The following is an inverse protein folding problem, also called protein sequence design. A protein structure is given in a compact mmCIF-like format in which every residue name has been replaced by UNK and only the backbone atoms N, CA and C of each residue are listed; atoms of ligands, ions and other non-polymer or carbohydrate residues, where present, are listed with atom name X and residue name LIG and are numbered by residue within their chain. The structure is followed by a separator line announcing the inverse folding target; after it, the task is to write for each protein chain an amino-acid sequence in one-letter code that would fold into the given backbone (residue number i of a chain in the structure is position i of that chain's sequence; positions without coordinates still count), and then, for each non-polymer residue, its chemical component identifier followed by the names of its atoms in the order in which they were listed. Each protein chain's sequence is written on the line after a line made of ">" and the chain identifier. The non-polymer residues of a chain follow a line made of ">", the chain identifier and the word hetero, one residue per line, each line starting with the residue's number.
data_IF_017519906476
#
_entry.id   IF_017519906476
#
_cell.length_a   1.000
_cell.length_b   1.000
_cell.length_c   1.000
_cell.angle_alpha   90.00
_cell.angle_beta   90.00
_cell.angle_gamma   90.00
#
_symmetry.space_group_name_H-M   'P 1'
#
loop_
_entity.id
_entity.type
_entity.pdbx_description
1 polymer ?
#
# COMPACT_ATOMS: atom_id res chain seq x y z
N UNK A 1 10.41 -1.87 13.89
CA UNK A 1 10.11 -0.64 13.18
C UNK A 1 10.56 -1.49 11.57
N UNK A 2 9.15 -1.14 10.95
CA UNK A 2 8.80 -1.43 9.51
C UNK A 2 8.54 -0.35 9.09
N UNK A 3 9.40 -0.19 7.14
CA UNK A 3 9.22 0.75 5.91
C UNK A 3 7.74 -0.20 5.76
N UNK A 4 6.77 1.19 5.60
CA UNK A 4 5.18 0.46 5.18
C UNK A 4 5.71 1.59 3.88
N UNK A 5 4.44 1.27 2.56
CA UNK A 5 4.68 1.66 1.67
C UNK A 5 3.11 1.83 1.34
N UNK A 6 2.20 2.73 1.18
CA UNK A 6 0.63 2.66 1.19
C UNK A 6 0.77 3.03 -0.18
N UNK A 7 -0.30 2.21 -0.77
CA UNK A 7 -0.99 2.85 -2.38
C UNK A 7 -2.66 3.00 -2.20
N UNK A 8 -2.90 4.25 -2.54
CA UNK A 8 -4.47 4.22 -2.10
C UNK A 8 -5.05 4.75 -3.71
N UNK A 9 -6.08 3.60 -3.85
CA UNK A 9 -6.90 3.76 -5.18
C UNK A 9 -8.62 3.56 -4.94
N UNK A 10 -8.97 4.18 -6.13
CA UNK A 10 -10.83 3.91 -5.78
C UNK A 10 -10.96 5.19 -5.83
N UNK A 11 -11.26 5.79 -5.03
CA UNK A 11 -12.17 7.40 -4.42
C UNK A 11 -11.84 7.89 -3.50
N UNK A 12 -12.31 9.01 -3.23
CA UNK A 12 -11.69 10.01 -2.30
C UNK A 12 -11.65 9.62 -0.46
N UNK A 13 -12.63 8.80 -0.72
CA UNK A 13 -12.89 7.90 0.71
C UNK A 13 -11.70 6.73 0.95
N UNK A 14 -11.22 5.78 -0.08
CA UNK A 14 -10.28 5.55 0.17
C UNK A 14 -9.06 6.62 0.40
N UNK A 15 -8.56 7.59 0.25
CA UNK A 15 -7.83 8.77 1.01
C UNK A 15 -7.59 8.71 1.74
N UNK A 16 -8.94 9.11 2.13
CA UNK A 16 -9.30 9.43 3.58
C UNK A 16 -8.92 8.54 4.92
N UNK A 17 -9.34 7.13 4.11
CA UNK A 17 -9.65 6.48 4.81
C UNK A 17 -7.86 5.37 4.76
N UNK A 18 -7.11 5.66 3.89
CA UNK A 18 -5.24 5.86 4.10
C UNK A 18 -4.89 6.82 4.70
N UNK A 19 -5.54 8.07 4.82
CA UNK A 19 -4.74 8.60 5.46
C UNK A 19 -4.97 8.53 6.91
N UNK A 20 -6.09 8.00 7.67
CA UNK A 20 -5.67 7.58 8.98
C UNK A 20 -5.36 6.02 9.57
N UNK A 21 -5.15 5.32 8.54
CA UNK A 21 -4.21 4.34 8.28
C UNK A 21 -2.29 4.42 8.85
N UNK A 22 -2.24 5.47 7.91
CA UNK A 22 -0.77 5.84 8.02
C UNK A 22 -0.60 6.59 9.24
N UNK A 23 -1.47 7.22 10.14
CA UNK A 23 -1.70 7.68 11.78
C UNK A 23 -1.61 6.81 12.17
N UNK A 24 -2.05 5.54 12.03
CA UNK A 24 -1.97 4.01 12.77
C UNK A 24 -0.65 3.60 13.01
N UNK A 25 -0.17 3.35 11.70
CA UNK A 25 1.39 2.71 11.38
C UNK A 25 2.34 3.82 11.74
N UNK A 26 2.27 4.87 11.86
CA UNK A 26 3.43 6.10 12.61
C UNK A 26 3.38 5.89 13.79
N UNK A 27 1.87 5.83 14.55
CA UNK A 27 1.32 5.72 16.33
C UNK A 27 2.27 4.49 16.56
N UNK A 28 2.01 3.89 15.69
CA UNK A 28 3.24 2.03 16.38
C UNK A 28 4.13 2.31 15.65
N UNK A 29 5.02 3.31 15.58
CA UNK A 29 6.42 3.22 15.65
C UNK A 29 7.13 2.89 14.06
N UNK A 30 6.10 3.01 12.82
CA UNK A 30 6.77 2.47 11.87
C UNK A 30 7.16 3.64 10.55
N UNK A 31 7.54 3.70 9.62
CA UNK A 31 8.05 4.65 8.40
C UNK A 31 7.56 4.45 7.62
N UNK A 32 6.39 5.68 6.97
CA UNK A 32 5.81 5.43 5.82
C UNK A 32 7.17 5.96 4.78
N UNK A 33 6.94 4.92 3.73
CA UNK A 33 8.13 5.54 2.50
C UNK A 33 7.40 5.26 1.14
N UNK A 34 7.58 6.61 0.37
CA UNK A 34 6.57 6.75 -1.10
C UNK A 34 7.33 5.51 -1.90
N UNK A 35 8.29 4.84 -1.77
CA UNK A 35 9.47 4.14 -2.67
C UNK A 35 9.27 2.89 -2.24
N UNK A 36 8.43 2.35 -2.92
CA UNK A 36 7.96 0.86 -2.86
C UNK A 36 9.37 -0.42 -2.91
N UNK A 37 10.16 0.41 -3.65
CA UNK A 37 11.27 -0.69 -3.29
C UNK A 37 12.03 -0.77 -1.98
N UNK A 38 11.77 0.10 -1.37
CA UNK A 38 12.42 0.38 0.06
C UNK A 38 11.01 -0.07 0.99
N UNK A 39 10.37 -0.49 0.48
CA UNK A 39 9.47 -1.07 1.72
C UNK A 39 9.54 -2.30 1.82
N UNK A 40 9.62 -2.83 3.59
CA UNK A 40 9.05 -4.20 4.06
C UNK A 40 7.92 -4.40 3.41
N UNK A 41 7.06 -3.59 4.07
CA UNK A 41 5.60 -3.78 3.84
C UNK A 41 5.19 -3.00 2.68
N UNK A 42 4.31 -3.55 1.86
CA UNK A 42 3.23 -2.63 1.26
C UNK A 42 1.67 -2.86 1.37
N UNK A 43 1.37 -2.08 1.54
CA UNK A 43 -0.27 -1.73 1.58
C UNK A 43 -1.02 -1.38 0.14
N UNK A 44 -2.22 -2.36 0.24
CA UNK A 44 -3.34 -1.50 -1.21
C UNK A 44 -4.19 -1.40 -0.91
N UNK A 45 -4.95 -0.22 -1.06
CA UNK A 45 -6.16 0.26 -0.28
C UNK A 45 -6.90 0.30 -1.64
N UNK A 46 -8.25 0.03 -2.20
CA UNK A 46 -8.80 0.16 -3.16
C UNK A 46 -10.56 -0.35 -2.49
N UNK A 47 -11.18 0.00 -3.69
CA UNK A 47 -12.29 0.11 -3.50
C UNK A 47 -13.00 -1.83 -4.17
N UNK A 48 -13.19 -2.63 -3.72
CA UNK A 48 -14.50 -3.53 -4.04
C UNK A 48 -15.13 -3.21 -5.16
N UNK A 49 -15.67 -2.53 -5.38
CA UNK A 49 -17.15 -2.01 -6.28
C UNK A 49 -17.11 -1.44 -7.63
N UNK A 50 -15.85 -0.89 -7.65
CA UNK A 50 -15.55 -0.12 -8.58
C UNK A 50 -14.82 -0.96 -9.38
N UNK A 51 -15.02 -0.92 -10.90
CA UNK A 51 -14.41 -1.88 -11.69
C UNK A 51 -13.29 -1.55 -12.12
N UNK A 52 -13.07 -0.08 -12.19
CA UNK A 52 -11.82 0.47 -12.33
C UNK A 52 -10.51 0.14 -11.50
N UNK A 53 -11.11 0.69 -9.92
CA UNK A 53 -10.65 0.56 -8.72
C UNK A 53 -10.18 -0.97 -8.93
N UNK A 54 -10.86 -2.01 -9.12
CA UNK A 54 -10.37 -3.45 -9.04
C UNK A 54 -9.38 -4.07 -10.24
N UNK A 55 -9.45 -3.39 -11.75
CA UNK A 55 -8.49 -3.69 -12.40
C UNK A 55 -7.05 -2.85 -12.04
N UNK A 56 -7.24 -1.48 -11.46
CA UNK A 56 -5.53 -0.88 -10.46
C UNK A 56 -5.14 -1.69 -9.89
N UNK A 57 -5.71 -1.95 -8.42
CA UNK A 57 -5.60 -3.05 -7.60
C UNK A 57 -4.80 -4.39 -8.00
N UNK A 58 -4.94 -5.07 -8.79
CA UNK A 58 -4.70 -6.68 -9.53
C UNK A 58 -2.74 -5.29 -10.24
N UNK A 59 -2.98 -4.26 -10.65
CA UNK A 59 -1.96 -4.05 -11.54
C UNK A 59 -0.73 -3.79 -10.36
N UNK A 60 -1.47 -3.34 -8.97
CA UNK A 60 -0.49 -2.55 -7.66
C UNK A 60 -0.20 -4.10 -7.18
N UNK A 61 -0.92 -4.93 -6.91
CA UNK A 61 -0.46 -5.98 -6.26
C UNK A 61 0.59 -7.18 -7.09
N UNK A 62 0.54 -7.08 -7.67
CA UNK A 62 1.05 -7.65 -9.55
C UNK A 62 2.53 -6.43 -9.42
N UNK A 63 2.42 -5.85 -9.18
CA UNK A 63 3.87 -4.96 -8.95
C UNK A 63 4.04 -5.00 -7.57
N UNK A 64 3.91 -5.30 -6.66
CA UNK A 64 4.20 -5.43 -5.18
C UNK A 64 4.67 -6.74 -4.98
N UNK A 65 3.92 -7.69 -5.88
CA UNK A 65 4.81 -9.64 -5.75
C UNK A 65 5.95 -9.19 -6.48
N UNK A 66 6.58 -7.87 -7.55
CA UNK A 66 7.66 -8.33 -7.81
C UNK A 66 8.84 -8.06 -6.68
N UNK A 67 8.34 -6.94 -5.63
CA UNK A 67 9.87 -6.41 -4.78
C UNK A 67 9.48 -7.71 -3.92
N UNK A 68 8.81 -8.54 -3.52
CA UNK A 68 8.67 -9.90 -2.40
C UNK A 68 9.59 -10.77 -3.89
N UNK A 69 9.15 -11.50 -4.61
CA UNK A 69 10.43 -11.94 -5.55
C UNK A 69 11.58 -11.79 -5.30
N UNK A 70 11.93 -10.12 -4.93
CA UNK A 70 13.44 -9.83 -5.28
C UNK A 70 14.12 -9.28 -3.77
N UNK A 71 12.88 -10.25 -3.03
CA UNK A 71 13.75 -9.89 -1.28
C UNK A 71 13.59 -8.11 -1.03
N UNK A 72 13.24 -7.69 -1.98
CA UNK A 72 12.87 -5.74 -0.93
C UNK A 72 11.89 -5.94 -0.64
N UNK A 73 11.00 -6.84 -0.68
CA UNK A 73 9.82 -6.64 0.64
C UNK A 73 8.99 -7.62 0.96
N UNK A 74 8.36 -7.93 2.16
CA UNK A 74 8.77 -9.27 2.99
C UNK A 74 6.64 -9.49 3.21
N UNK A 75 6.18 -8.48 2.86
CA UNK A 75 4.52 -8.34 2.69
C UNK A 75 3.83 -7.57 1.84
#
# INVERSE_FOLDING_TARGET
>A
MARVSLVSLGCPKNLVDSEGAIGEIVGAGHEIVSDQSRADVIVVNTCGFIESARRESMEAIRRALRYKKRGSCRA
#
